data_IF_924472595636
#
_entry.id   IF_924472595636
#
_cell.length_a   1.000
_cell.length_b   1.000
_cell.length_c   1.000
_cell.angle_alpha   90.00
_cell.angle_beta   90.00
_cell.angle_gamma   90.00
#
_symmetry.space_group_name_H-M   'P 1'
#
loop_
_entity.id
_entity.type
_entity.pdbx_description
1 polymer ?
#
# COMPACT_ATOMS: atom_id res chain seq x y z
N UNK A 1 -13.88 -9.50 34.97
CA UNK A 1 -13.24 -8.23 34.04
C UNK A 1 -12.16 -9.07 33.20
N UNK A 2 -12.54 -10.03 32.41
CA UNK A 2 -11.26 -10.86 31.45
C UNK A 2 -11.95 -10.44 29.90
N UNK A 3 -10.77 -9.44 29.33
CA UNK A 3 -10.53 -9.43 27.72
C UNK A 3 -9.62 -8.57 27.36
N UNK A 4 -8.42 -9.20 28.19
CA UNK A 4 -6.80 -8.16 27.65
C UNK A 4 -5.94 -9.47 27.13
N UNK A 5 -5.89 -10.36 26.46
CA UNK A 5 -4.58 -11.15 26.23
C UNK A 5 -5.24 -12.22 24.90
N UNK A 6 -6.10 -12.43 23.99
CA UNK A 6 -6.68 -12.97 22.67
C UNK A 6 -6.41 -12.46 21.45
N UNK A 7 -7.05 -10.41 22.16
CA UNK A 7 -7.70 -9.98 20.79
C UNK A 7 -6.70 -9.18 20.12
N UNK A 8 -5.73 -8.75 20.66
CA UNK A 8 -4.56 -7.68 19.67
C UNK A 8 -4.38 -8.27 18.62
N UNK A 9 -3.62 -9.80 18.53
CA UNK A 9 -3.39 -10.18 17.49
C UNK A 9 -4.34 -10.46 16.00
N UNK A 10 -5.36 -10.92 16.10
CA UNK A 10 -6.69 -10.68 15.10
C UNK A 10 -6.72 -9.35 14.78
N UNK A 11 -6.82 -8.38 15.37
CA UNK A 11 -6.85 -7.37 15.12
C UNK A 11 -5.82 -6.36 14.90
N UNK A 12 -4.45 -6.66 15.19
CA UNK A 12 -3.63 -6.44 14.51
C UNK A 12 -3.60 -6.84 12.74
N UNK A 13 -3.43 -8.78 13.05
CA UNK A 13 -3.97 -9.43 11.39
C UNK A 13 -4.88 -8.62 10.85
N UNK A 14 -6.27 -8.45 11.12
CA UNK A 14 -6.80 -7.66 10.12
C UNK A 14 -6.60 -6.41 9.92
N UNK A 15 -5.88 -5.71 10.29
CA UNK A 15 -5.24 -4.37 9.96
C UNK A 15 -4.33 -4.53 8.98
N UNK A 16 -3.65 -5.31 9.05
CA UNK A 16 -2.36 -5.59 8.49
C UNK A 16 -3.07 -5.81 6.67
N UNK A 17 -3.90 -6.97 6.87
CA UNK A 17 -5.08 -7.18 5.25
C UNK A 17 -5.02 -5.71 4.87
N UNK A 18 -5.86 -5.70 5.43
CA UNK A 18 -6.83 -4.28 5.06
C UNK A 18 -5.60 -3.02 4.45
N UNK A 19 -4.69 -2.88 5.42
CA UNK A 19 -3.45 -1.53 4.41
C UNK A 19 -2.92 -2.38 3.42
N UNK A 20 -2.78 -3.83 3.31
CA UNK A 20 -2.09 -4.25 2.01
C UNK A 20 -2.92 -4.31 0.73
N UNK A 21 -4.26 -4.66 1.54
CA UNK A 21 -5.07 -4.39 0.19
C UNK A 21 -5.39 -2.75 -0.55
N UNK A 22 -5.07 -2.09 0.81
CA UNK A 22 -5.42 -0.23 0.36
C UNK A 22 -4.31 0.21 -0.37
N UNK A 23 -2.67 -0.35 -0.22
CA UNK A 23 -1.75 -0.19 -1.56
C UNK A 23 -1.90 -0.62 -2.52
N UNK A 24 -2.66 -1.93 -2.57
CA UNK A 24 -2.90 -2.61 -3.81
C UNK A 24 -3.67 -1.16 -4.71
N UNK A 25 -5.06 -0.67 -3.95
CA UNK A 25 -5.61 -0.09 -4.77
C UNK A 25 -5.25 1.56 -5.10
N UNK A 26 -4.30 1.88 -4.36
CA UNK A 26 -3.24 3.26 -4.19
C UNK A 26 -2.60 2.68 -5.64
N UNK A 27 -1.97 2.07 -6.22
CA UNK A 27 -0.97 1.68 -7.15
C UNK A 27 -2.12 1.98 -8.45
N UNK A 28 -3.30 1.04 -8.39
CA UNK A 28 -4.04 1.08 -9.43
C UNK A 28 -4.71 2.08 -10.35
N UNK A 29 -4.64 3.11 -8.88
CA UNK A 29 -4.48 4.79 -9.47
C UNK A 29 -6.17 5.15 -9.58
N UNK A 30 -7.20 4.10 -9.70
CA UNK A 30 -8.78 4.39 -10.07
C UNK A 30 -9.46 4.72 -9.14
N UNK A 31 -9.26 5.04 -8.11
CA UNK A 31 -9.92 5.49 -6.55
C UNK A 31 -8.93 6.54 -5.74
N UNK A 32 -9.86 7.78 -5.39
CA UNK A 32 -9.26 8.31 -4.59
C UNK A 32 -9.02 8.03 -3.17
N UNK A 33 -8.35 8.60 -2.36
CA UNK A 33 -7.81 8.06 -0.77
C UNK A 33 -8.83 8.08 -0.21
N UNK A 34 -9.81 8.83 -0.32
CA UNK A 34 -11.29 8.86 -0.14
C UNK A 34 -11.58 7.87 0.43
N UNK A 35 -12.41 7.39 -1.06
CA UNK A 35 -12.88 6.21 -1.76
C UNK A 35 -12.55 4.81 -1.17
N UNK A 36 -10.84 4.73 -1.13
CA UNK A 36 -10.06 3.52 -0.78
C UNK A 36 -10.09 3.67 1.03
N UNK A 37 -10.56 4.68 1.44
CA UNK A 37 -10.41 4.24 3.29
C UNK A 37 -11.70 3.67 3.32
N UNK A 38 -12.49 3.78 2.42
CA UNK A 38 -13.98 3.39 2.49
C UNK A 38 -14.08 2.31 2.41
N UNK A 39 -13.36 1.80 0.97
CA UNK A 39 -13.32 0.49 0.95
C UNK A 39 -12.75 -0.74 1.69
N UNK A 40 -11.65 0.24 2.37
CA UNK A 40 -10.92 -1.06 3.87
C UNK A 40 -11.23 -0.78 4.77
N UNK A 41 -12.71 -0.51 4.95
CA UNK A 41 -13.58 -0.14 5.84
C UNK A 41 -12.96 0.88 7.01
N UNK A 42 -12.69 2.23 6.31
CA UNK A 42 -12.40 3.06 7.47
C UNK A 42 -13.33 4.16 7.28
N UNK A 43 -14.56 4.94 8.32
CA UNK A 43 -15.07 5.97 8.70
C UNK A 43 -14.89 7.48 8.50
N UNK A 44 -13.36 7.44 8.38
CA UNK A 44 -13.14 9.02 8.17
C UNK A 44 -11.45 8.95 7.23
N UNK A 45 -11.36 9.34 5.96
CA UNK A 45 -10.47 9.55 5.27
C UNK A 45 -8.80 10.26 6.00
N UNK A 46 -8.61 10.96 7.25
CA UNK A 46 -7.90 11.36 8.09
C UNK A 46 -7.71 10.02 9.14
N UNK A 47 -8.53 9.64 9.84
CA UNK A 47 -8.13 8.28 10.43
C UNK A 47 -7.03 7.09 9.93
N UNK A 48 -7.81 7.18 8.43
CA UNK A 48 -7.37 5.96 7.35
C UNK A 48 -5.08 6.42 7.31
N UNK A 49 -5.58 7.63 6.74
CA UNK A 49 -4.18 8.31 6.49
C UNK A 49 -3.32 7.95 7.77
N UNK A 50 -3.47 8.59 8.41
CA UNK A 50 -2.82 8.36 10.28
C UNK A 50 -2.46 7.01 10.64
N UNK A 51 -3.23 6.06 10.14
CA UNK A 51 -3.29 4.83 10.33
C UNK A 51 -2.16 4.17 9.60
N UNK A 52 -2.64 4.39 8.23
CA UNK A 52 -2.30 3.95 6.76
C UNK A 52 -0.45 4.28 7.34
N UNK A 53 -0.27 5.21 7.51
CA UNK A 53 1.44 6.00 7.44
C UNK A 53 2.28 5.12 9.22
N UNK A 54 1.08 5.03 10.20
CA UNK A 54 1.72 4.12 11.17
C UNK A 54 2.11 2.68 11.06
N UNK A 55 1.28 1.86 9.50
CA UNK A 55 1.09 0.88 9.51
C UNK A 55 2.44 0.86 8.14
N UNK A 56 2.87 1.70 7.38
CA UNK A 56 3.40 1.17 6.49
C UNK A 56 4.38 1.97 5.84
N UNK A 57 4.51 3.08 6.87
CA UNK A 57 5.26 3.76 7.26
C UNK A 57 5.46 5.56 6.26
N UNK A 58 4.57 5.94 5.84
CA UNK A 58 4.60 7.05 4.82
C UNK A 58 2.91 7.17 4.40
N UNK A 59 2.69 8.77 4.42
CA UNK A 59 1.04 8.72 3.34
C UNK A 59 0.79 8.22 2.58
N UNK A 60 -0.55 7.63 2.40
CA UNK A 60 -0.96 7.67 1.47
C UNK A 60 -0.93 8.00 -0.20
N UNK A 61 -0.64 9.25 0.24
CA UNK A 61 -0.74 10.06 -1.16
C UNK A 61 1.48 10.62 -1.39
N UNK A 62 2.06 10.18 -0.30
CA UNK A 62 3.49 9.33 -0.68
C UNK A 62 3.96 8.42 -1.42
N UNK A 63 2.64 7.29 -0.93
CA UNK A 63 3.22 6.03 -1.55
C UNK A 63 2.68 6.22 -2.90
N UNK A 64 1.79 6.90 -3.41
CA UNK A 64 1.02 6.89 -4.73
C UNK A 64 2.46 8.00 -5.39
N UNK A 65 2.80 8.55 -4.41
CA UNK A 65 3.65 9.60 -5.84
C UNK A 65 5.39 8.90 -6.17
N UNK A 66 5.72 8.46 -4.78
CA UNK A 66 7.30 7.34 -4.28
C UNK A 66 7.30 6.52 -5.65
N UNK A 67 6.24 5.71 -6.31
CA UNK A 67 6.56 4.28 -6.82
C UNK A 67 5.83 5.36 -8.74
N UNK A 68 5.66 6.54 -8.70
CA UNK A 68 5.37 7.17 -10.00
C UNK A 68 7.07 7.09 -10.48
N UNK A 69 8.06 7.13 -9.10
CA UNK A 69 9.97 7.94 -9.76
C UNK A 69 10.42 5.97 -9.93
N UNK A 70 9.68 5.44 -9.40
CA UNK A 70 10.99 4.08 -9.29
C UNK A 70 10.46 3.17 -10.45
N UNK A 71 9.54 2.99 -11.13
CA UNK A 71 9.32 2.10 -12.03
C UNK A 71 9.43 2.27 -13.47
N UNK A 72 9.69 3.96 -13.85
CA UNK A 72 10.79 4.07 -14.95
C UNK A 72 12.39 3.52 -14.82
N UNK A 73 12.63 3.26 -13.83
CA UNK A 73 13.86 2.90 -13.91
C UNK A 73 14.06 1.17 -14.44
N UNK A 74 13.03 0.41 -13.69
CA UNK A 74 13.18 -1.20 -13.92
C UNK A 74 12.64 -1.14 -14.85
N UNK A 75 11.90 -0.63 -16.44
CA UNK A 75 11.35 -0.96 -17.70
C UNK A 75 12.77 -0.58 -18.33
N UNK A 76 14.05 0.21 -18.05
CA UNK A 76 15.06 0.63 -18.47
C UNK A 76 15.99 -0.53 -18.95
N UNK A 77 15.81 -1.05 -17.73
CA UNK A 77 16.97 -2.31 -17.37
C UNK A 77 16.95 -3.88 -18.24
N UNK A 78 15.20 -4.07 -18.08
CA UNK A 78 14.67 -4.68 -18.83
C UNK A 78 14.86 -5.32 -20.46
N UNK A 79 15.06 -4.53 -21.13
CA UNK A 79 15.69 -4.07 -22.58
C UNK A 79 17.41 -4.33 -23.62
N UNK A 80 18.36 -5.05 -21.95
CA UNK A 80 19.46 -4.62 -22.63
C UNK A 80 19.91 -6.03 -22.58
N UNK A 81 19.28 -6.86 -22.49
CA UNK A 81 19.55 -9.06 -22.37
C UNK A 81 19.31 -9.46 -23.74
N UNK A 82 18.96 -8.94 -25.15
CA UNK A 82 18.98 -9.78 -26.15
C UNK A 82 19.47 -9.24 -26.69
N UNK A 83 21.18 -8.65 -27.17
CA UNK A 83 21.71 -8.34 -27.97
C UNK A 83 23.43 -9.11 -27.80
N UNK A 84 23.64 -9.89 -27.02
CA UNK A 84 24.98 -10.93 -26.45
C UNK A 84 24.66 -12.26 -27.11
N UNK A 85 24.26 -12.81 -28.30
CA UNK A 85 23.98 -13.90 -28.60
C UNK A 85 24.36 -13.79 -29.75
N UNK A 86 25.87 -13.97 -29.84
CA UNK A 86 26.33 -13.76 -31.88
C UNK A 86 27.98 -13.71 -31.90
N UNK A 87 28.02 -15.07 -31.76
CA UNK A 87 29.50 -15.54 -32.43
C UNK A 87 29.40 -16.61 -33.24
#
# INVERSE_FOLDING_TARGET
KMKSITGESATKFIRKIRFNYACKLLMDRKYSISEISSMVGFNSPSYFATSFKKHVGCLPTEYVRTRTRGEREKDRERGKERESGGE
#
